data_IF_456026485745
#
_entry.id   IF_456026485745
#
_cell.length_a   1.000
_cell.length_b   1.000
_cell.length_c   1.000
_cell.angle_alpha   90.00
_cell.angle_beta   90.00
_cell.angle_gamma   90.00
#
_symmetry.space_group_name_H-M   'P 1'
#
loop_
_entity.id
_entity.type
_entity.pdbx_description
1 polymer ?
#
# COMPACT_ATOMS: atom_id res chain seq x y z
N UNK A 1 -19.18 -6.26 6.89
CA UNK A 1 -19.07 -7.01 5.54
C UNK A 1 -17.99 -6.98 4.88
N UNK A 2 -17.13 -5.36 4.68
CA UNK A 2 -16.12 -5.40 3.56
C UNK A 2 -14.85 -5.57 4.40
N UNK A 3 -14.78 -5.21 5.75
CA UNK A 3 -13.17 -5.45 6.16
C UNK A 3 -13.20 -7.13 6.73
N UNK A 4 -14.71 -7.97 6.95
CA UNK A 4 -14.71 -9.19 6.82
C UNK A 4 -13.53 -9.58 5.20
N UNK A 5 -14.62 -9.29 4.81
CA UNK A 5 -13.98 -9.61 3.58
C UNK A 5 -12.36 -9.32 3.03
N UNK A 6 -12.03 -8.19 3.51
CA UNK A 6 -10.67 -7.80 3.28
C UNK A 6 -9.78 -9.03 4.27
N UNK A 7 -10.18 -9.05 5.25
CA UNK A 7 -9.52 -9.84 6.22
C UNK A 7 -9.25 -11.63 6.36
N UNK A 8 -10.50 -12.07 4.98
CA UNK A 8 -10.29 -13.39 4.59
C UNK A 8 -9.33 -13.40 3.21
N UNK A 9 -9.07 -11.85 2.76
CA UNK A 9 -8.78 -11.95 1.40
C UNK A 9 -6.88 -12.30 1.11
N UNK A 10 -6.48 -12.95 0.40
CA UNK A 10 -4.85 -13.27 0.19
C UNK A 10 -4.56 -11.82 -0.62
N UNK A 11 -5.73 -11.41 -1.64
CA UNK A 11 -4.86 -10.70 -2.29
C UNK A 11 -6.05 -9.91 -2.42
N UNK A 12 -5.87 -7.95 -2.83
CA UNK A 12 -6.64 -7.65 -3.09
C UNK A 12 -6.60 -6.34 -4.33
N UNK A 13 -7.44 -6.27 -5.05
CA UNK A 13 -7.23 -5.66 -6.33
C UNK A 13 -6.97 -4.31 -6.14
N UNK A 14 -6.29 -3.58 -6.70
CA UNK A 14 -6.52 -1.92 -6.75
C UNK A 14 -6.45 -1.55 -8.13
N UNK A 15 -7.68 -1.60 -8.99
CA UNK A 15 -7.34 -0.97 -10.33
C UNK A 15 -7.41 0.71 -10.14
N UNK A 16 -6.83 1.13 -11.45
CA UNK A 16 -6.96 2.57 -10.84
C UNK A 16 -8.14 3.62 -11.22
N UNK A 17 -8.74 4.12 -10.78
CA UNK A 17 -9.95 4.95 -10.24
C UNK A 17 -10.03 6.17 -11.06
N UNK A 18 -10.10 6.88 -10.34
CA UNK A 18 -9.82 8.67 -10.53
C UNK A 18 -8.46 8.80 -9.83
N UNK A 19 -8.37 8.36 -9.45
CA UNK A 19 -6.80 8.15 -8.38
C UNK A 19 -5.94 7.92 -8.78
N UNK A 20 -4.72 7.73 -8.94
CA UNK A 20 -3.62 5.94 -9.01
C UNK A 20 -3.19 5.68 -7.69
N UNK A 21 -3.64 6.80 -6.05
CA UNK A 21 -3.86 6.47 -5.09
C UNK A 21 -4.74 6.18 -4.57
N UNK A 22 -5.55 5.06 -3.93
CA UNK A 22 -6.82 5.55 -2.68
C UNK A 22 -6.40 4.65 -1.59
N UNK A 23 -7.45 5.07 -0.47
CA UNK A 23 -8.11 4.31 0.38
C UNK A 23 -7.81 3.13 0.44
N UNK A 24 -8.47 1.78 -0.26
CA UNK A 24 -8.37 0.67 -0.27
C UNK A 24 -6.57 0.24 -0.38
N UNK A 25 -6.19 0.82 -0.67
CA UNK A 25 -4.88 0.23 -0.70
C UNK A 25 -3.96 0.40 0.59
N UNK A 26 -4.76 0.77 1.59
CA UNK A 26 -3.79 1.21 2.71
C UNK A 26 -5.21 0.21 3.91
N UNK A 27 -6.20 -0.31 3.45
CA UNK A 27 -7.21 -1.14 4.17
C UNK A 27 -6.53 -2.27 4.30
N UNK A 28 -6.64 -2.53 2.55
CA UNK A 28 -5.52 -4.04 2.26
C UNK A 28 -4.25 -4.46 3.30
N UNK A 29 -3.43 -3.50 3.42
CA UNK A 29 -2.10 -3.01 4.02
C UNK A 29 -2.59 -3.33 5.44
N UNK A 30 -3.76 -3.05 5.94
CA UNK A 30 -3.71 -2.98 7.93
C UNK A 30 -4.76 -4.52 7.89
N UNK A 31 -4.89 -5.23 7.17
CA UNK A 31 -5.60 -6.08 7.48
C UNK A 31 -4.55 -7.28 6.93
N UNK A 32 -3.69 -6.93 6.02
CA UNK A 32 -2.67 -8.27 5.72
C UNK A 32 -3.08 -8.56 4.77
N UNK A 33 -3.78 -8.01 3.49
CA UNK A 33 -4.55 -8.52 2.04
C UNK A 33 -3.41 -7.83 1.55
N UNK A 34 -2.90 -8.34 0.43
CA UNK A 34 -1.66 -8.28 0.25
C UNK A 34 -2.28 -7.24 -1.62
N UNK A 35 -2.14 -5.81 -1.49
CA UNK A 35 -2.35 -5.01 -2.38
C UNK A 35 -1.79 -5.44 -3.81
N UNK A 36 -2.97 -5.86 -4.96
CA UNK A 36 -2.00 -5.83 -6.40
C UNK A 36 -2.81 -4.44 -7.04
N UNK A 37 -1.71 -3.15 -7.33
CA UNK A 37 -1.99 -1.85 -7.56
C UNK A 37 -1.81 -2.05 -9.23
N UNK A 38 -2.71 -1.48 -9.62
CA UNK A 38 -2.58 -0.51 -10.84
C UNK A 38 -1.80 0.21 -11.05
N UNK A 39 0.04 0.30 -11.71
CA UNK A 39 0.98 1.57 -11.58
C UNK A 39 0.62 2.05 -12.99
N UNK A 40 -0.45 2.53 -13.18
CA UNK A 40 -0.81 4.27 -13.87
C UNK A 40 -1.16 5.36 -13.23
N UNK A 41 -0.46 6.53 -13.96
CA UNK A 41 -1.22 7.99 -13.52
C UNK A 41 -1.93 8.55 -13.94
N UNK A 42 -2.88 8.82 -13.14
CA UNK A 42 -4.71 9.53 -13.75
C UNK A 42 -3.97 11.45 -13.81
N UNK A 43 -5.12 11.31 -14.71
CA UNK A 43 -5.09 13.31 -15.01
C UNK A 43 -4.95 13.84 -13.47
N UNK A 44 -4.41 14.58 -13.38
CA UNK A 44 -4.42 15.26 -12.19
C UNK A 44 -3.04 16.79 -11.83
N UNK A 45 -2.98 17.58 -10.84
CA UNK A 45 -1.55 18.39 -10.35
C UNK A 45 -1.10 17.73 -9.71
N UNK A 46 -1.03 16.33 -9.35
CA UNK A 46 -0.72 15.67 -8.11
C UNK A 46 0.77 15.29 -8.76
N UNK A 47 2.13 14.87 -8.35
CA UNK A 47 3.88 14.76 -8.46
C UNK A 47 3.31 13.63 -9.46
N UNK A 48 3.96 13.50 -10.55
CA UNK A 48 4.77 12.21 -10.78
C UNK A 48 5.91 11.79 -10.52
N UNK A 49 6.20 10.82 -10.03
CA UNK A 49 5.86 9.44 -10.21
C UNK A 49 4.61 9.33 -9.46
N UNK A 50 3.47 8.09 -9.45
CA UNK A 50 2.44 8.52 -8.85
C UNK A 50 2.73 6.90 -7.92
N UNK A 51 2.21 6.52 -6.62
CA UNK A 51 2.17 5.95 -5.37
C UNK A 51 3.91 6.30 -4.97
N UNK A 52 3.89 7.89 -5.11
CA UNK A 52 5.63 8.04 -4.63
C UNK A 52 6.15 7.13 -3.06
N UNK A 53 5.39 7.53 -2.51
CA UNK A 53 5.54 7.01 -0.86
C UNK A 53 5.81 6.02 -0.72
N UNK A 54 4.79 4.40 -0.91
CA UNK A 54 4.91 3.73 -1.54
C UNK A 54 6.36 2.94 -1.75
N UNK A 55 6.38 3.54 -3.12
CA UNK A 55 8.00 3.17 -3.98
C UNK A 55 8.76 3.62 -3.00
N UNK A 56 9.06 4.96 -2.36
CA UNK A 56 10.29 5.04 -1.73
C UNK A 56 10.17 4.28 -0.60
N UNK A 57 9.07 4.05 0.20
CA UNK A 57 9.36 2.86 1.40
C UNK A 57 9.47 1.48 1.17
N UNK A 58 9.57 1.38 -0.21
CA UNK A 58 9.43 -0.43 -0.69
C UNK A 58 8.49 -1.05 -0.27
N UNK A 59 7.41 -0.37 -0.30
CA UNK A 59 6.15 -1.32 -0.36
C UNK A 59 6.04 -2.66 -0.73
N UNK A 60 5.65 -3.85 0.48
CA UNK A 60 5.29 -4.89 -0.38
C UNK A 60 3.82 -5.66 -1.10
N UNK A 61 4.33 -4.48 -2.04
CA UNK A 61 2.58 -4.65 -2.90
C UNK A 61 3.13 -4.76 -4.15
N UNK A 62 1.74 -6.04 -5.14
CA UNK A 62 2.59 -6.15 -6.39
C UNK A 62 1.34 -4.96 -7.69
N UNK A 63 2.58 -4.36 -8.38
CA UNK A 63 2.21 -3.86 -9.66
C UNK A 63 1.89 -4.00 -10.90
N UNK A 64 0.78 -3.64 -10.85
CA UNK A 64 0.26 -4.28 -12.29
C UNK A 64 0.32 -3.12 -13.22
N UNK A 65 0.72 -3.39 -14.51
CA UNK A 65 0.83 -2.52 -15.98
C UNK A 65 -0.36 -2.56 -16.94
N UNK A 66 -0.49 -3.81 -16.87
CA UNK A 66 -1.45 -4.64 -18.08
C UNK A 66 -2.58 -5.91 -16.92
N UNK A 67 -3.46 -5.77 -16.94
CA UNK A 67 -4.50 -6.72 -16.16
C UNK A 67 -4.58 -7.44 -16.77
N UNK A 68 -4.98 -8.10 -18.22
CA UNK A 68 -4.97 -8.86 -19.24
C UNK A 68 -3.39 -10.11 -18.98
N UNK A 69 -2.25 -9.53 -18.89
CA UNK A 69 -1.28 -10.31 -18.77
C UNK A 69 -0.51 -10.42 -17.52
N UNK A 70 -0.27 -9.54 -16.73
CA UNK A 70 -0.18 -9.74 -15.41
C UNK A 70 -1.11 -10.25 -14.23
N UNK A 71 -2.43 -10.47 -14.31
CA UNK A 71 -3.72 -11.07 -13.26
C UNK A 71 -3.39 -12.31 -13.31
N UNK A 72 -3.64 -12.95 -14.67
CA UNK A 72 -3.50 -14.66 -14.58
C UNK A 72 -1.98 -14.98 -13.89
N UNK A 73 -0.58 -14.44 -14.45
CA UNK A 73 0.78 -14.29 -14.01
C UNK A 73 0.67 -14.29 -12.30
N UNK A 74 0.12 -13.51 -11.31
CA UNK A 74 -0.16 -13.19 -10.12
C UNK A 74 -0.72 -14.22 -9.54
N UNK A 75 -2.11 -14.47 -10.00
CA UNK A 75 -2.79 -15.52 -9.72
C UNK A 75 -2.15 -16.91 -9.59
N UNK A 76 -1.63 -17.28 -10.58
CA UNK A 76 -0.55 -18.41 -10.79
C UNK A 76 0.48 -18.87 -9.58
N UNK A 77 1.10 -17.46 -9.58
CA UNK A 77 1.91 -17.29 -8.44
C UNK A 77 1.56 -17.51 -6.98
N UNK A 78 0.39 -16.79 -7.05
CA UNK A 78 -0.67 -16.76 -6.02
C UNK A 78 -0.88 -18.34 -5.34
N UNK A 79 -1.12 -19.07 -6.50
CA UNK A 79 -1.56 -20.13 -6.04
C UNK A 79 -0.65 -21.27 -5.83
N UNK A 80 0.70 -21.29 -5.88
CA UNK A 80 1.58 -22.00 -5.78
C UNK A 80 2.25 -21.62 -4.51
N UNK A 81 1.71 -20.97 -3.98
CA UNK A 81 2.09 -20.67 -2.39
C UNK A 81 1.35 -21.26 -1.26
N UNK A 82 2.06 -22.31 -0.66
CA UNK A 82 2.08 -22.73 0.84
C UNK A 82 0.74 -21.99 1.83
N UNK A 83 -0.05 -22.19 2.45
CA UNK A 83 -1.15 -21.83 3.62
C UNK A 83 0.61 -20.73 4.43
N UNK A 84 1.32 -21.80 4.62
CA UNK A 84 2.24 -20.95 5.99
C UNK A 84 3.12 -19.87 5.38
N UNK A 85 3.32 -20.08 3.65
CA UNK A 85 4.18 -18.94 3.41
C UNK A 85 3.33 -17.39 2.99
N UNK A 86 1.94 -17.83 2.91
CA UNK A 86 0.73 -16.70 2.71
C UNK A 86 0.67 -16.05 3.90
N UNK A 87 1.00 -16.91 5.59
CA UNK A 87 0.48 -16.49 6.81
C UNK A 87 1.83 -15.61 7.07
N UNK A 88 3.32 -16.21 6.70
CA UNK A 88 4.04 -15.27 6.93
C UNK A 88 4.33 -14.17 6.45
N UNK A 89 3.71 -13.98 5.26
CA UNK A 89 3.49 -13.20 4.34
C UNK A 89 2.49 -12.01 4.73
N UNK A 90 1.74 -12.40 5.22
CA UNK A 90 0.45 -11.43 5.81
C UNK A 90 1.10 -10.68 7.14
N UNK A 91 1.73 -11.68 7.93
CA UNK A 91 2.61 -11.17 9.51
C UNK A 91 3.56 -10.16 8.70
N UNK A 92 4.01 -10.11 7.69
CA UNK A 92 5.11 -9.69 7.63
C UNK A 92 4.63 -7.96 6.98
N UNK A 93 3.64 -7.95 6.31
CA UNK A 93 2.70 -6.97 5.30
C UNK A 93 1.95 -5.86 6.39
N UNK A 94 1.44 -6.89 7.79
CA UNK A 94 0.93 -6.06 8.38
C UNK A 94 2.23 -5.02 9.19
N UNK A 95 2.97 -6.17 10.07
CA UNK A 95 4.21 -5.25 10.46
C UNK A 95 4.80 -3.78 9.81
N UNK A 96 5.17 -4.42 8.37
CA UNK A 96 5.66 -2.80 7.43
C UNK A 96 4.57 -2.07 7.23
N UNK A 97 3.17 -2.42 7.43
CA UNK A 97 2.17 -1.17 7.47
C UNK A 97 2.50 -0.38 8.67
N UNK A 98 2.33 -0.92 9.72
CA UNK A 98 2.75 -0.09 11.36
C UNK A 98 4.12 0.39 11.44
N UNK A 99 5.03 0.08 10.55
CA UNK A 99 6.34 1.19 10.30
C UNK A 99 6.40 1.68 9.74
N UNK A 100 5.76 1.58 8.05
CA UNK A 100 5.30 2.79 7.25
C UNK A 100 4.06 4.16 7.89
N UNK A 101 3.45 3.58 8.98
CA UNK A 101 2.63 4.78 9.83
C UNK A 101 3.56 5.50 10.34
N UNK A 102 4.40 4.89 11.42
CA UNK A 102 5.52 5.66 12.06
C UNK A 102 6.50 6.19 11.38
N UNK A 103 6.78 6.24 10.01
CA UNK A 103 7.56 6.60 9.22
C UNK A 103 6.72 7.95 8.94
N UNK A 104 5.33 8.11 8.24
CA UNK A 104 4.84 8.62 7.80
C UNK A 104 4.17 9.95 8.93
N UNK A 105 4.60 9.68 10.25
CA UNK A 105 4.06 10.60 11.44
C UNK A 105 5.17 11.44 11.32
N UNK A 106 6.50 10.67 11.35
CA UNK A 106 7.33 11.27 11.53
C UNK A 106 7.88 12.55 10.14
N UNK A 107 7.34 11.92 9.30
CA UNK A 107 7.56 13.01 8.10
C UNK A 107 6.90 14.06 8.56
N UNK A 108 5.57 13.90 7.66
CA UNK A 108 4.60 15.07 8.53
C UNK A 108 5.05 15.74 9.83
N UNK A 109 5.14 15.22 11.00
CA UNK A 109 6.09 16.27 11.68
C UNK A 109 6.94 17.02 11.22
N UNK A 110 8.37 16.80 10.67
CA UNK A 110 9.27 17.25 10.12
C UNK A 110 8.97 17.86 8.76
N UNK A 111 8.10 18.05 7.97
CA UNK A 111 7.44 19.04 6.87
C UNK A 111 6.94 19.82 7.82
N UNK A 112 5.91 19.98 8.83
CA UNK A 112 4.99 21.16 9.69
C UNK A 112 5.99 21.74 10.47
N UNK A 113 7.20 21.27 11.05
CA UNK A 113 8.54 22.08 11.37
C UNK A 113 8.69 23.01 10.33
N UNK A 114 9.28 22.35 9.59
CA UNK A 114 9.83 22.84 9.18
C UNK A 114 9.49 24.41 8.12
N UNK A 115 8.10 23.39 7.69
CA UNK A 115 6.80 24.27 6.69
C UNK A 115 6.36 25.88 7.40
N UNK A 116 6.19 25.48 8.96
CA UNK A 116 5.04 26.25 9.73
C UNK A 116 5.50 26.39 11.19
N UNK A 117 7.02 26.43 10.99
CA UNK A 117 7.13 26.68 12.56
C UNK A 117 6.95 26.33 13.79
N UNK A 118 6.62 25.27 13.61
CA UNK A 118 6.00 24.77 15.04
C UNK A 118 7.52 24.19 15.87
N UNK A 119 7.78 24.37 17.16
CA UNK A 119 9.13 23.82 18.35
C UNK A 119 8.26 23.42 19.27
N UNK A 120 9.01 22.20 19.62
CA UNK A 120 8.22 21.28 20.71
C UNK A 120 8.55 22.84 22.09
N UNK A 121 7.09 22.75 22.87
CA UNK A 121 7.19 23.51 23.92
C UNK A 121 7.42 22.46 24.66
N UNK A 122 8.82 22.77 24.86
CA UNK A 122 9.78 22.01 25.89
C UNK A 122 9.51 22.42 27.52
N UNK A 123 8.42 21.55 28.01
CA UNK A 123 8.79 21.10 29.49
C UNK A 123 9.89 20.87 30.30
#
# INVERSE_FOLDING_TARGET
MYQYALSLSDLTLNPVGFNSECYRIYEALALGSVPVIEDRTTPGLCQSPPLRLLKKHRAPVMYVKDWATDLPRILGQEAALSLKEKIERRVALVEWYEGFKLAMRKQLVQVVRNKFGFTDVSN
#
